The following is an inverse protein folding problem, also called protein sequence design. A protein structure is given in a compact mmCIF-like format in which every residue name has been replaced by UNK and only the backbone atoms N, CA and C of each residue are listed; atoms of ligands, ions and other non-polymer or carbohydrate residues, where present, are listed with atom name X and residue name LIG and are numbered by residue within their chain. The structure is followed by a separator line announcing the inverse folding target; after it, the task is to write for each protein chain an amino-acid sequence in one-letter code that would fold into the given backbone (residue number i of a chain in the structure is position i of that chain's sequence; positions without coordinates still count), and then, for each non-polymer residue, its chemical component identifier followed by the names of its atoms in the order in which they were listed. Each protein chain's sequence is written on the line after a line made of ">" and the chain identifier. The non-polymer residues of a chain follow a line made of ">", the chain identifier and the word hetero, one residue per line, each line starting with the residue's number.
data_IF_009685070706
#
_entry.id   IF_009685070706
#
_cell.length_a   1.000
_cell.length_b   1.000
_cell.length_c   1.000
_cell.angle_alpha   90.00
_cell.angle_beta   90.00
_cell.angle_gamma   90.00
#
_symmetry.space_group_name_H-M   'P 1'
#
loop_
_entity.id
_entity.type
_entity.pdbx_description
1 polymer ?
#
# COMPACT_ATOMS: atom_id res chain seq x y z
N UNK A 1 12.49 -15.53 16.04
CA UNK A 1 11.92 -14.02 15.94
C UNK A 1 11.95 -14.12 14.35
N UNK A 2 10.85 -14.14 13.75
CA UNK A 2 9.84 -14.08 12.24
C UNK A 2 10.31 -13.01 12.24
N UNK A 3 11.42 -12.40 11.59
CA UNK A 3 11.36 -10.98 10.75
C UNK A 3 10.98 -10.93 9.48
N UNK A 4 9.53 -11.01 9.34
CA UNK A 4 8.41 -10.62 8.53
C UNK A 4 8.93 -9.47 7.69
N UNK A 5 10.09 -9.32 6.64
CA UNK A 5 10.52 -8.55 6.19
C UNK A 5 9.34 -8.43 5.14
N UNK A 6 8.36 -8.01 4.87
CA UNK A 6 7.57 -7.14 3.86
C UNK A 6 8.93 -6.02 3.22
N UNK A 7 9.37 -6.63 2.10
CA UNK A 7 10.46 -5.73 1.27
C UNK A 7 9.38 -4.57 1.36
N UNK A 8 10.18 -3.33 1.90
CA UNK A 8 9.56 -1.71 1.79
C UNK A 8 9.69 -1.90 0.05
N UNK A 9 8.25 -2.05 -0.79
CA UNK A 9 8.10 -1.10 -1.76
C UNK A 9 7.42 -0.38 -2.01
N UNK A 10 8.19 0.41 -2.87
CA UNK A 10 7.49 1.80 -3.24
C UNK A 10 6.11 1.84 -2.99
N UNK A 11 5.16 2.42 -2.42
CA UNK A 11 3.60 1.91 -2.56
C UNK A 11 3.14 3.22 -2.78
N UNK A 12 2.45 3.70 -4.63
CA UNK A 12 1.39 4.81 -4.89
C UNK A 12 0.12 4.73 -4.22
N UNK A 13 -0.40 5.92 -4.42
CA UNK A 13 -1.67 6.51 -3.53
C UNK A 13 -2.29 6.94 -4.61
N UNK A 14 -3.73 7.29 -4.55
CA UNK A 14 -4.40 8.29 -5.62
C UNK A 14 -5.58 8.76 -4.73
N UNK A 15 -5.44 9.89 -4.50
CA UNK A 15 -6.28 11.05 -3.95
C UNK A 15 -6.91 11.84 -4.58
N UNK A 16 -8.41 11.95 -4.66
CA UNK A 16 -9.45 12.82 -5.11
C UNK A 16 -9.20 14.05 -4.82
N UNK A 17 -8.89 14.79 -5.59
CA UNK A 17 -8.78 16.63 -5.47
C UNK A 17 -10.06 16.64 -5.43
N UNK A 18 -11.05 17.60 -4.98
CA UNK A 18 -12.27 17.81 -4.99
C UNK A 18 -12.55 19.31 -5.61
N UNK A 19 -11.28 20.17 -5.61
CA UNK A 19 -10.89 21.58 -5.92
C UNK A 19 -11.00 20.97 -8.00
N UNK A 20 -10.17 20.41 -8.49
CA UNK A 20 -10.08 20.15 -9.40
C UNK A 20 -10.88 18.93 -10.27
N UNK A 21 -11.37 17.86 -9.38
CA UNK A 21 -12.29 16.82 -9.88
C UNK A 21 -10.67 15.93 -10.35
N UNK A 22 -9.36 16.16 -10.17
CA UNK A 22 -8.08 14.93 -10.55
C UNK A 22 -7.85 14.42 -8.98
N UNK A 23 -7.59 13.35 -9.75
CA UNK A 23 -6.30 12.46 -8.38
C UNK A 23 -5.23 12.89 -8.56
N UNK A 24 -4.51 13.17 -7.48
CA UNK A 24 -3.60 13.36 -7.30
C UNK A 24 -2.78 11.71 -6.64
N UNK A 25 -1.91 11.44 -7.71
CA UNK A 25 -0.71 10.29 -6.99
C UNK A 25 0.30 10.86 -6.12
N UNK A 26 0.50 10.09 -5.72
CA UNK A 26 1.69 10.15 -4.35
C UNK A 26 2.13 8.80 -4.26
N UNK A 27 3.42 8.76 -4.26
CA UNK A 27 4.48 8.13 -3.87
C UNK A 27 5.35 7.71 -2.58
N UNK A 28 4.94 6.81 -1.73
CA UNK A 28 5.64 6.95 -0.43
C UNK A 28 6.98 5.23 -0.27
N UNK A 29 7.94 5.57 0.08
CA UNK A 29 8.72 5.04 0.12
C UNK A 29 8.28 3.43 0.79
N UNK A 30 7.66 3.49 2.04
CA UNK A 30 6.57 2.60 2.45
C UNK A 30 5.67 1.77 2.65
N UNK A 31 4.55 0.85 3.07
CA UNK A 31 3.44 0.82 2.84
C UNK A 31 2.74 1.26 4.15
N UNK A 32 3.62 1.80 5.01
CA UNK A 32 2.79 2.30 6.31
C UNK A 32 2.52 3.43 6.29
N UNK A 33 3.52 4.28 5.41
CA UNK A 33 3.17 5.82 4.86
C UNK A 33 2.37 5.74 4.61
N UNK A 34 2.04 5.19 3.38
CA UNK A 34 1.23 5.17 2.46
C UNK A 34 -0.22 4.71 2.84
N UNK A 35 -0.18 3.93 4.13
CA UNK A 35 -1.51 3.86 4.19
C UNK A 35 -1.89 4.85 5.42
N UNK A 36 -0.63 5.39 6.16
CA UNK A 36 -1.03 6.46 6.91
C UNK A 36 -1.76 7.58 5.81
N UNK A 37 -1.02 8.04 5.16
CA UNK A 37 -1.36 8.98 4.22
C UNK A 37 -2.87 8.61 4.02
N UNK A 38 -3.23 7.16 3.19
CA UNK A 38 -4.72 7.14 2.76
C UNK A 38 -5.89 7.06 4.10
N UNK A 39 -5.18 7.15 4.96
CA UNK A 39 -6.05 7.10 6.29
C UNK A 39 -6.30 8.88 6.95
N UNK A 40 -4.89 9.45 6.67
CA UNK A 40 -5.47 11.11 6.81
C UNK A 40 -6.33 11.64 5.79
N UNK A 41 -6.09 11.20 4.58
CA UNK A 41 -6.98 11.57 3.87
C UNK A 41 -8.66 11.07 3.89
N UNK A 42 -8.91 10.34 3.85
CA UNK A 42 -9.91 9.59 4.17
C UNK A 42 -10.84 10.42 5.47
N UNK A 43 -9.54 10.76 6.27
CA UNK A 43 -10.40 11.31 7.40
C UNK A 43 -10.79 13.02 7.24
N UNK A 44 -10.08 13.42 6.47
CA UNK A 44 -10.51 14.66 6.02
C UNK A 44 -11.98 14.86 4.98
N UNK A 45 -12.47 13.60 4.55
CA UNK A 45 -13.48 13.60 3.95
C UNK A 45 -12.92 13.43 2.37
N UNK A 46 -11.62 12.88 2.10
CA UNK A 46 -11.65 13.02 0.82
C UNK A 46 -11.39 11.43 0.28
N UNK A 47 -11.98 11.08 -0.98
CA UNK A 47 -11.56 9.83 -1.45
C UNK A 47 -10.26 9.39 -1.55
N UNK A 48 -9.43 8.35 -1.02
CA UNK A 48 -8.03 8.19 -0.77
C UNK A 48 -7.77 6.45 -0.96
N UNK A 49 -7.38 6.35 -2.44
CA UNK A 49 -7.28 4.81 -2.57
C UNK A 49 -5.70 4.26 -2.63
N UNK A 50 -4.99 2.98 -2.72
CA UNK A 50 -4.48 2.33 -2.96
C UNK A 50 -4.15 2.34 -4.50
N UNK A 51 -3.34 2.86 -5.33
CA UNK A 51 -2.95 2.48 -6.91
C UNK A 51 -2.35 1.08 -7.09
N UNK A 52 -3.01 0.29 -7.88
CA UNK A 52 -3.12 -1.05 -8.28
C UNK A 52 -1.77 -1.11 -8.98
N UNK A 53 -1.39 -0.31 -9.88
CA UNK A 53 0.41 -0.10 -9.85
C UNK A 53 1.12 0.20 -9.17
N UNK A 54 0.92 -0.17 -7.68
CA UNK A 54 1.95 0.23 -6.92
C UNK A 54 2.02 -1.36 -6.28
N UNK A 55 3.39 -1.84 -6.59
CA UNK A 55 3.43 -3.42 -6.44
C UNK A 55 2.88 -3.51 -4.89
N UNK A 56 2.15 -4.69 -4.83
CA UNK A 56 1.70 -5.26 -3.74
C UNK A 56 2.86 -5.51 -3.56
N UNK A 57 3.25 -5.63 -1.73
CA UNK A 57 3.92 -6.39 -1.17
C UNK A 57 3.90 -8.16 -1.24
N UNK A 58 4.80 -9.23 -1.90
CA UNK A 58 4.57 -10.37 -2.04
C UNK A 58 4.84 -10.76 -0.49
N UNK A 59 3.24 -11.51 -0.55
CA UNK A 59 3.85 -12.37 0.82
C UNK A 59 4.64 -13.19 0.85
N UNK A 60 4.92 -13.19 2.36
CA UNK A 60 6.42 -14.24 2.49
C UNK A 60 5.68 -15.61 1.84
N UNK A 61 6.87 -15.88 1.48
CA UNK A 61 6.81 -17.78 0.95
C UNK A 61 6.29 -18.19 2.24
N UNK A 62 5.13 -18.87 1.84
CA UNK A 62 4.79 -19.91 3.03
C UNK A 62 5.75 -20.94 2.85
N UNK A 63 6.78 -21.75 4.11
CA UNK A 63 7.22 -22.49 4.00
C UNK A 63 6.47 -23.98 2.83
N UNK A 64 6.62 -24.20 2.47
CA UNK A 64 6.17 -25.45 1.67
C UNK A 64 5.54 -26.74 2.37
N UNK A 65 4.08 -27.09 2.00
CA UNK A 65 4.38 -28.10 3.16
C UNK A 65 5.11 -29.35 2.40
N UNK A 66 5.64 -30.35 3.69
CA UNK A 66 6.39 -31.34 3.13
C UNK A 66 5.89 -32.24 2.38
N UNK A 67 6.79 -32.78 1.09
CA UNK A 67 5.38 -33.51 0.54
C UNK A 67 5.11 -34.78 1.42
N UNK A 68 3.99 -35.28 0.95
CA UNK A 68 3.91 -36.46 1.87
C UNK A 68 4.33 -37.70 1.26
N UNK A 69 5.04 -38.48 2.08
CA UNK A 69 5.77 -40.20 1.92
C UNK A 69 5.33 -40.70 0.56
#
# INVERSE_FOLDING_TARGET
>A
MSDNVWKERETTIAIANDKTGEWLFLTFPSWEEARQAVNAARSEGKAAVFYDGATLPEPPELPMPPEPP
#
